data_IF_494217956814
#
_entry.id   IF_494217956814
#
_cell.length_a   1.000
_cell.length_b   1.000
_cell.length_c   1.000
_cell.angle_alpha   90.00
_cell.angle_beta   90.00
_cell.angle_gamma   90.00
#
_symmetry.space_group_name_H-M   'P 1'
#
loop_
_entity.id
_entity.type
_entity.pdbx_description
1 polymer ?
#
# COMPACT_ATOMS: atom_id res chain seq x y z
N UNK A 1 8.30 10.83 3.96
CA UNK A 1 7.69 9.80 3.53
C UNK A 1 6.44 9.70 3.90
N UNK A 2 5.30 9.40 2.80
CA UNK A 2 4.11 9.11 3.83
C UNK A 2 3.32 7.53 3.33
N UNK A 3 4.37 6.40 3.64
CA UNK A 3 4.29 5.00 3.10
C UNK A 3 4.39 4.41 4.13
N UNK A 4 3.84 3.08 4.45
CA UNK A 4 4.05 1.92 5.67
C UNK A 4 3.60 2.77 7.12
N UNK A 5 2.23 3.45 6.85
CA UNK A 5 1.25 3.95 7.46
C UNK A 5 0.65 3.40 8.67
N UNK A 6 0.59 1.97 8.18
CA UNK A 6 -0.31 0.93 8.92
C UNK A 6 1.08 -0.23 9.99
N UNK A 7 0.30 -0.73 10.89
CA UNK A 7 0.83 -1.83 11.48
C UNK A 7 0.84 -3.25 10.59
N UNK A 8 2.07 -3.70 9.52
CA UNK A 8 1.57 -4.92 9.11
C UNK A 8 1.69 -6.41 10.08
N UNK A 9 1.81 -5.90 11.39
CA UNK A 9 1.41 -7.31 12.60
C UNK A 9 0.63 -6.95 13.24
N UNK A 10 -0.60 -6.15 13.02
CA UNK A 10 -2.02 -6.36 13.61
C UNK A 10 -2.50 -6.59 12.20
N UNK A 11 -3.33 -8.00 12.53
CA UNK A 11 -4.38 -8.38 11.80
C UNK A 11 -5.41 -7.46 11.33
N UNK A 12 -5.99 -6.79 12.25
CA UNK A 12 -7.24 -6.14 11.89
C UNK A 12 -6.97 -5.27 10.98
N UNK A 13 -5.35 -4.86 10.66
CA UNK A 13 -4.73 -3.57 9.41
C UNK A 13 -5.66 -4.02 8.27
N UNK A 14 -6.18 -3.34 7.36
CA UNK A 14 -6.49 -3.58 6.06
C UNK A 14 -5.52 -3.17 4.82
N UNK A 15 -5.10 -1.93 5.34
CA UNK A 15 -3.93 -2.18 4.43
C UNK A 15 -2.90 -0.90 5.01
N UNK A 16 -1.53 -1.20 5.25
CA UNK A 16 -0.34 -0.84 5.65
C UNK A 16 0.80 -0.09 5.02
N UNK A 17 0.30 -0.17 3.24
CA UNK A 17 1.24 0.64 3.18
C UNK A 17 0.49 1.85 2.83
N UNK A 18 -0.72 2.30 2.88
CA UNK A 18 -1.39 3.86 2.69
C UNK A 18 -2.44 3.95 2.84
N UNK A 19 -3.04 4.35 4.33
CA UNK A 19 -4.63 4.74 4.76
C UNK A 19 -4.34 6.35 5.22
N UNK A 20 -5.80 6.67 4.26
CA UNK A 20 -5.79 8.14 4.56
C UNK A 20 -6.31 8.11 5.89
N UNK A 21 -6.63 7.15 6.55
CA UNK A 21 -6.98 7.64 8.30
C UNK A 21 -5.92 7.70 9.45
N UNK A 22 -4.59 6.43 8.72
CA UNK A 22 -3.52 6.31 9.45
C UNK A 22 -2.69 8.14 9.60
N UNK A 23 -2.83 8.92 7.80
CA UNK A 23 -2.20 9.70 7.62
C UNK A 23 -2.70 11.23 8.22
N UNK A 24 -4.13 11.09 8.57
CA UNK A 24 -4.80 11.90 8.73
C UNK A 24 -4.68 11.64 10.58
N UNK A 25 -4.38 10.93 10.96
CA UNK A 25 -3.75 10.94 12.09
C UNK A 25 -2.66 11.68 12.65
N UNK A 26 -1.23 11.50 11.87
CA UNK A 26 -0.38 11.77 11.93
C UNK A 26 -0.49 13.64 11.85
N UNK A 27 -1.11 14.06 10.82
CA UNK A 27 -1.34 15.34 10.28
C UNK A 27 -2.80 15.63 11.22
N UNK A 28 -2.73 15.67 12.47
CA UNK A 28 -3.60 16.01 13.13
C UNK A 28 -3.90 17.61 13.51
N UNK A 29 -2.82 18.69 13.48
CA UNK A 29 -2.62 19.45 13.43
C UNK A 29 -1.99 20.09 12.02
N UNK A 30 -2.12 21.20 11.71
CA UNK A 30 -1.73 22.08 10.70
C UNK A 30 -0.10 22.17 10.87
N UNK A 31 0.73 21.58 9.51
CA UNK A 31 1.84 21.41 10.17
C UNK A 31 2.78 22.74 9.44
N UNK A 32 3.39 23.61 9.81
CA UNK A 32 4.17 24.87 9.29
C UNK A 32 5.44 24.15 9.05
N UNK A 33 6.13 23.68 8.31
CA UNK A 33 7.63 24.14 7.85
C UNK A 33 8.40 24.33 7.31
N UNK A 34 9.74 24.67 8.04
CA UNK A 34 10.50 25.93 6.79
C UNK A 34 10.76 25.54 5.56
N UNK A 35 11.16 24.46 5.36
CA UNK A 35 11.78 23.84 4.30
C UNK A 35 10.28 23.49 3.28
N UNK A 36 11.21 23.03 2.17
CA UNK A 36 10.12 22.84 1.06
C UNK A 36 10.18 21.30 1.09
N UNK A 37 9.25 20.82 0.99
CA UNK A 37 9.08 19.21 1.70
C UNK A 37 8.59 18.64 0.12
N UNK A 38 9.25 17.61 -0.09
CA UNK A 38 9.06 16.93 -1.26
C UNK A 38 8.24 15.51 -0.92
N UNK A 39 6.85 14.76 -1.90
CA UNK A 39 6.18 14.20 -1.17
C UNK A 39 6.30 12.49 -2.12
N UNK A 40 6.52 11.75 -1.11
CA UNK A 40 6.67 10.09 -2.20
C UNK A 40 5.09 9.36 -1.55
N UNK A 41 4.68 8.98 -2.66
CA UNK A 41 3.30 8.05 -2.85
C UNK A 41 3.69 6.33 -2.96
N UNK A 42 3.63 5.46 -2.32
CA UNK A 42 3.56 4.53 -2.64
C UNK A 42 2.78 3.86 -3.93
N UNK A 43 3.35 3.15 -4.73
CA UNK A 43 2.73 2.61 -6.20
C UNK A 43 3.05 1.70 -6.06
N UNK A 44 3.10 0.18 -4.96
CA UNK A 44 3.68 -1.15 -4.87
C UNK A 44 2.42 -1.71 -4.03
N UNK A 45 2.42 -3.09 -4.28
CA UNK A 45 1.90 -3.77 -3.46
C UNK A 45 2.85 -5.25 -2.82
N UNK A 46 2.26 -5.85 -1.86
CA UNK A 46 2.26 -7.07 -1.33
C UNK A 46 1.54 -7.84 -0.67
N UNK A 47 2.35 -9.35 -0.31
CA UNK A 47 1.06 -10.35 0.42
C UNK A 47 1.49 -10.26 1.66
N UNK A 48 0.98 -10.08 2.52
CA UNK A 48 1.00 -10.55 3.75
C UNK A 48 0.31 -11.51 4.82
N UNK A 49 2.23 -12.86 4.37
CA UNK A 49 2.10 -13.96 5.24
C UNK A 49 1.30 -14.21 6.41
N UNK A 50 0.44 -14.80 6.72
CA UNK A 50 -0.14 -14.83 8.27
C UNK A 50 0.00 -16.22 9.03
N UNK A 51 0.37 -16.86 9.70
CA UNK A 51 0.17 -18.43 10.31
C UNK A 51 -0.45 -18.06 11.52
N UNK A 52 -1.39 -18.61 12.06
CA UNK A 52 -2.39 -18.77 12.99
C UNK A 52 -3.11 -17.47 13.44
N UNK A 53 -3.25 -16.36 12.86
CA UNK A 53 -3.16 -14.55 12.67
C UNK A 53 -2.10 -13.70 13.24
N UNK A 54 -0.99 -14.84 13.41
CA UNK A 54 0.13 -14.35 13.41
C UNK A 54 1.02 -13.74 12.09
N UNK A 55 2.20 -12.36 12.41
CA UNK A 55 3.05 -12.22 11.12
C UNK A 55 3.98 -12.74 11.06
N UNK A 56 3.93 -13.15 9.48
CA UNK A 56 5.14 -14.35 9.13
C UNK A 56 6.53 -13.71 8.37
N UNK A 57 5.66 -12.81 6.89
CA UNK A 57 6.81 -12.61 5.98
C UNK A 57 5.86 -11.98 5.09
N UNK A 58 6.86 -10.77 4.56
CA UNK A 58 6.11 -9.76 3.39
C UNK A 58 6.63 -10.76 2.07
N UNK A 59 5.57 -10.78 1.44
CA UNK A 59 5.40 -11.48 -0.28
C UNK A 59 5.39 -10.20 -1.09
N UNK A 60 6.70 -10.29 -2.10
CA UNK A 60 6.50 -9.34 -3.43
C UNK A 60 5.83 -9.67 -4.15
N UNK A 61 5.65 -10.73 -4.41
CA UNK A 61 4.87 -11.69 -5.68
C UNK A 61 3.83 -11.57 -5.42
N UNK A 62 3.01 -10.45 -6.08
CA UNK A 62 1.30 -10.54 -5.80
C UNK A 62 0.52 -11.55 -6.87
N UNK A 63 0.84 -12.24 -7.26
CA UNK A 63 -0.15 -12.40 -8.59
C UNK A 63 -0.73 -14.37 -8.01
N UNK A 64 -1.97 -14.03 -7.86
CA UNK A 64 -2.44 -15.17 -6.58
C UNK A 64 -3.85 -15.54 -7.64
N UNK A 65 -3.63 -15.61 -8.91
CA UNK A 65 -4.17 -15.95 -10.06
C UNK A 65 -4.69 -17.58 -9.89
N UNK A 66 -3.30 -19.00 -9.43
CA UNK A 66 -3.76 -19.61 -9.41
C UNK A 66 -4.79 -20.39 -8.64
N UNK A 67 -5.64 -20.69 -8.96
CA UNK A 67 -7.03 -21.25 -8.52
C UNK A 67 -6.94 -22.43 -8.01
N UNK A 68 -5.99 -23.02 -8.14
CA UNK A 68 -5.12 -24.34 -7.73
C UNK A 68 -4.96 -23.93 -6.20
N UNK A 69 -4.05 -23.13 -5.98
CA UNK A 69 -3.33 -22.85 -4.91
C UNK A 69 -4.03 -21.76 -3.85
N UNK A 70 -4.64 -20.95 -4.63
CA UNK A 70 -5.24 -19.70 -3.76
C UNK A 70 -6.62 -19.85 -3.85
N UNK A 71 -7.37 -19.37 -3.06
CA UNK A 71 -8.92 -18.99 -3.07
C UNK A 71 -8.86 -17.81 -1.80
N UNK A 72 -9.48 -16.85 -3.01
CA UNK A 72 -9.86 -15.54 -2.90
C UNK A 72 -10.84 -15.12 -2.08
N UNK A 73 -11.16 -14.62 -0.67
CA UNK A 73 -11.63 -14.55 0.62
C UNK A 73 -11.92 -12.62 0.21
N UNK A 74 -12.87 -12.29 1.37
CA UNK A 74 -13.12 -10.85 1.20
C UNK A 74 -11.96 -10.17 2.24
N UNK A 75 -12.16 -8.90 1.68
CA UNK A 75 -11.21 -7.81 2.04
C UNK A 75 -9.75 -8.10 1.52
N UNK A 76 -9.42 -8.49 0.62
CA UNK A 76 -7.86 -8.60 -0.23
C UNK A 76 -7.38 -9.57 0.28
N UNK A 77 -8.01 -11.06 0.85
CA UNK A 77 -7.38 -11.84 1.65
C UNK A 77 -7.41 -13.05 0.74
N UNK A 78 -6.51 -14.10 0.97
CA UNK A 78 -6.58 -14.90 -0.08
C UNK A 78 -6.37 -16.40 1.05
N UNK A 79 -6.85 -17.57 0.89
CA UNK A 79 -6.81 -18.66 1.88
C UNK A 79 -5.91 -19.65 0.50
N UNK A 80 -4.53 -20.21 1.39
CA UNK A 80 -3.34 -21.25 0.86
C UNK A 80 -4.79 -22.14 0.55
N UNK A 81 -4.57 -23.30 -0.53
CA UNK A 81 -5.74 -24.32 -0.58
C UNK A 81 -4.33 -25.46 -0.57
N UNK A 82 -3.21 -25.53 -1.35
CA UNK A 82 -1.74 -26.26 -1.48
C UNK A 82 -0.34 -25.65 -1.03
N UNK A 83 0.28 -26.71 -0.47
CA UNK A 83 1.32 -26.55 -0.01
C UNK A 83 2.07 -26.73 -1.02
N UNK A 84 3.05 -24.78 -0.88
CA UNK A 84 4.09 -25.17 -2.31
C UNK A 84 5.08 -23.98 -1.60
N UNK A 85 6.29 -23.59 -2.39
CA UNK A 85 7.23 -22.44 -2.04
C UNK A 85 6.67 -20.95 -2.82
N UNK A 86 6.82 -20.29 -2.25
CA UNK A 86 6.70 -18.76 -2.71
C UNK A 86 8.54 -17.81 -2.24
N UNK A 87 9.04 -17.26 -3.44
CA UNK A 87 10.05 -16.36 -2.55
C UNK A 87 11.03 -17.16 -1.52
N UNK A 88 11.09 -18.35 -2.02
CA UNK A 88 11.65 -19.15 -0.96
C UNK A 88 11.25 -19.28 0.44
N UNK A 89 10.08 -19.41 0.47
CA UNK A 89 8.79 -19.53 1.63
C UNK A 89 7.96 -20.53 1.51
N UNK A 90 8.51 -21.30 2.51
CA UNK A 90 7.27 -22.53 2.81
C UNK A 90 5.80 -22.11 3.12
N UNK A 91 5.09 -21.88 2.02
CA UNK A 91 3.50 -21.80 2.48
C UNK A 91 2.79 -23.10 2.57
N UNK A 92 2.39 -23.07 3.97
CA UNK A 92 1.31 -24.44 4.14
C UNK A 92 -0.32 -24.29 3.88
N UNK A 93 -0.69 -25.05 4.16
CA UNK A 93 -2.40 -25.04 3.22
C UNK A 93 -2.51 -24.61 4.86
N UNK A 94 -3.98 -23.53 4.41
CA UNK A 94 -4.53 -23.18 5.88
C UNK A 94 -3.71 -21.57 5.60
N UNK A 95 -2.53 -21.04 5.13
CA UNK A 95 -2.33 -19.86 5.66
C UNK A 95 -2.86 -19.00 4.97
N UNK A 96 -2.67 -17.96 5.25
CA UNK A 96 -3.92 -16.59 4.96
C UNK A 96 -3.00 -16.29 4.48
N UNK A 97 -3.08 -15.19 3.51
CA UNK A 97 -2.22 -13.86 2.92
C UNK A 97 -2.98 -12.95 2.41
N UNK A 98 -3.09 -11.53 3.16
CA UNK A 98 -3.47 -10.12 2.96
C UNK A 98 -2.65 -9.73 1.83
N UNK A 99 -3.61 -9.79 0.97
CA UNK A 99 -2.60 -8.66 -0.26
C UNK A 99 -3.02 -7.07 0.00
N UNK A 100 -2.33 -6.47 -0.02
CA UNK A 100 -2.50 -4.85 0.30
C UNK A 100 -1.56 -4.58 -1.46
N UNK A 101 -2.24 -2.93 -1.33
CA UNK A 101 -1.86 -2.53 -2.85
C UNK A 101 -2.15 -1.02 -2.42
N UNK A 102 -1.30 0.06 -2.70
CA UNK A 102 -1.95 1.36 -3.04
C UNK A 102 -2.87 1.44 -3.90
N UNK A 103 -3.68 2.39 -3.91
CA UNK A 103 -4.76 2.96 -5.22
C UNK A 103 -4.87 3.96 -5.58
N UNK A 104 -4.79 4.36 -6.26
CA UNK A 104 -5.33 5.96 -7.15
C UNK A 104 -6.29 6.59 -6.03
N UNK A 105 -7.06 6.41 -5.91
CA UNK A 105 -8.11 6.81 -5.01
C UNK A 105 -7.35 7.24 -3.52
N UNK A 106 -6.64 6.52 -2.90
CA UNK A 106 -6.04 6.63 -1.84
C UNK A 106 -5.00 7.51 -1.61
N UNK A 107 -3.90 7.41 -2.74
CA UNK A 107 -3.19 7.98 -3.16
C UNK A 107 -3.68 9.35 -2.67
N UNK A 108 -4.84 9.91 -4.26
CA UNK A 108 -5.58 11.16 -4.13
C UNK A 108 -5.75 11.46 -3.39
N UNK A 109 -6.69 10.72 -2.11
CA UNK A 109 -7.40 11.17 -0.86
C UNK A 109 -6.11 12.02 0.07
N UNK A 110 -5.15 11.32 0.31
CA UNK A 110 -4.08 11.63 1.10
C UNK A 110 -3.02 12.53 0.73
N UNK A 111 -2.77 12.97 -0.67
CA UNK A 111 -2.66 14.15 -1.29
C UNK A 111 -3.29 15.33 -1.01
N UNK A 112 -4.81 15.78 -1.32
CA UNK A 112 -5.46 16.35 -1.19
C UNK A 112 -5.84 16.87 0.32
N UNK A 113 -5.62 16.10 1.37
CA UNK A 113 -5.06 15.89 3.03
C UNK A 113 -4.22 16.47 3.42
N UNK A 114 -2.52 16.49 2.20
CA UNK A 114 -1.95 17.13 2.79
C UNK A 114 -1.99 18.44 2.12
N UNK A 115 -2.21 18.68 1.20
CA UNK A 115 -2.27 19.94 0.14
C UNK A 115 -3.38 21.09 1.54
N UNK A 116 -4.40 20.49 1.56
CA UNK A 116 -4.90 20.98 2.91
C UNK A 116 -4.55 21.26 4.36
N UNK A 117 -3.64 20.78 5.17
CA UNK A 117 -3.33 20.65 6.57
C UNK A 117 -1.48 21.54 6.41
N UNK A 118 -0.99 21.56 4.60
CA UNK A 118 0.05 21.69 5.45
C UNK A 118 -0.14 23.11 4.50
N UNK A 119 0.19 24.14 4.85
CA UNK A 119 0.23 25.15 4.10
C UNK A 119 1.67 26.09 3.19
N UNK A 120 2.47 24.83 3.20
CA UNK A 120 4.07 24.72 2.57
C UNK A 120 3.68 25.12 1.30
N UNK A 121 4.36 25.52 0.21
CA UNK A 121 4.96 25.68 -0.80
C UNK A 121 4.94 24.30 -1.58
N UNK A 122 4.41 23.33 -1.97
CA UNK A 122 4.19 22.03 -2.67
C UNK A 122 5.77 21.67 -3.31
N UNK A 123 6.71 20.85 -2.43
CA UNK A 123 8.03 20.30 -3.33
C UNK A 123 7.68 19.58 -4.49
N UNK A 124 8.19 18.64 -5.19
CA UNK A 124 8.47 17.53 -5.97
C UNK A 124 7.02 16.38 -5.43
N UNK A 125 6.53 15.70 -6.40
CA UNK A 125 5.86 14.47 -6.12
C UNK A 125 6.52 13.64 -6.54
N UNK A 126 6.55 12.54 -5.77
CA UNK A 126 7.66 11.44 -6.39
C UNK A 126 6.90 10.13 -6.27
N UNK A 127 6.79 9.12 -6.88
CA UNK A 127 6.29 8.04 -6.91
C UNK A 127 7.87 7.05 -6.89
N UNK A 128 6.99 6.22 -5.64
CA UNK A 128 7.75 5.25 -4.85
C UNK A 128 7.03 3.81 -5.07
N UNK A 129 7.67 3.23 -5.40
CA UNK A 129 8.29 2.48 -6.06
C UNK A 129 8.05 2.44 -7.62
N UNK A 130 9.10 2.67 -8.36
CA UNK A 130 8.84 2.37 -9.97
C UNK A 130 9.43 1.41 -10.68
N UNK A 131 8.40 0.37 -10.97
CA UNK A 131 8.96 -1.11 -11.31
C UNK A 131 7.18 -1.11 -12.54
N UNK A 132 7.99 -1.96 -13.71
CA UNK A 132 6.70 -1.94 -14.53
C UNK A 132 5.49 -3.18 -14.13
N UNK A 133 5.65 -3.65 -12.81
CA UNK A 133 4.59 -4.75 -12.22
C UNK A 133 3.35 -3.79 -11.42
N UNK A 134 4.23 -2.70 -10.79
CA UNK A 134 3.52 -2.03 -10.04
C UNK A 134 2.96 -0.80 -10.17
N UNK A 135 3.54 -0.34 -12.11
CA UNK A 135 3.15 0.94 -12.78
C UNK A 135 1.67 0.27 -13.53
N UNK A 136 1.96 -1.08 -14.03
CA UNK A 136 0.65 -1.94 -14.17
C UNK A 136 -0.57 -1.66 -13.84
N UNK A 137 -0.24 -1.36 -12.40
CA UNK A 137 -1.80 -1.39 -11.51
C UNK A 137 -2.50 0.45 -11.60
N UNK A 138 -2.04 0.75 -12.48
CA UNK A 138 -2.06 2.45 -12.52
C UNK A 138 -2.60 2.68 -14.27
N UNK A 139 -3.77 3.86 -14.39
CA UNK A 139 -3.64 4.27 -15.92
C UNK A 139 -2.99 5.63 -15.97
N UNK A 140 -1.87 5.27 -17.12
CA UNK A 140 -1.24 6.64 -17.57
C UNK A 140 -2.06 7.86 -17.33
N UNK A 141 -3.34 7.74 -17.32
CA UNK A 141 -3.88 8.85 -16.90
C UNK A 141 -4.01 9.57 -15.50
N UNK A 142 -4.13 8.03 -14.73
CA UNK A 142 -3.97 8.41 -13.02
C UNK A 142 -2.63 9.00 -12.62
N UNK A 143 -1.32 8.45 -13.30
CA UNK A 143 0.38 8.63 -13.15
C UNK A 143 0.15 9.72 -13.14
N UNK A 144 -0.70 10.55 -14.34
CA UNK A 144 -0.12 11.91 -14.53
C UNK A 144 -0.93 13.21 -13.80
N UNK A 145 -2.27 12.68 -13.15
CA UNK A 145 -2.77 13.23 -11.92
C UNK A 145 -2.31 13.58 -10.61
N UNK A 146 -1.60 12.48 -10.51
CA UNK A 146 -0.78 12.14 -9.02
C UNK A 146 0.11 13.03 -9.28
N UNK A 147 1.21 13.74 -10.61
CA UNK A 147 1.62 14.72 -10.48
C UNK A 147 1.06 15.50 -10.80
N UNK A 148 0.42 15.92 -10.89
CA UNK A 148 -0.76 17.12 -11.03
C UNK A 148 -0.38 18.26 -9.86
N UNK A 149 -0.43 19.12 -9.37
CA UNK A 149 -0.68 19.84 -8.20
C UNK A 149 -2.14 20.29 -7.74
N UNK A 150 -2.90 20.01 -6.55
CA UNK A 150 -3.81 19.98 -5.66
C UNK A 150 -4.22 21.88 -5.75
N UNK A 151 -5.18 22.05 -6.92
CA UNK A 151 -5.10 23.68 -6.79
C UNK A 151 -5.77 24.10 -5.10
#
# INVERSE_FOLDING_TARGET
>A
MLYNTGSIYNPETKNSILSYKDVEAYLKSNITYGLPLDFAYPTYAWGILTEERNFRVILHEVNFSDTLRYKKMTGGNYLVLQEHYLENHHIRKGNIIRLENSTFSEIMRVKRLIAFKMASESGNTILYHLDSLNLSMFEEKEINQIYTPIP
#
